data_IF_591205522919
#
_entry.id   IF_591205522919
#
_cell.length_a   1.000
_cell.length_b   1.000
_cell.length_c   1.000
_cell.angle_alpha   90.00
_cell.angle_beta   90.00
_cell.angle_gamma   90.00
#
_symmetry.space_group_name_H-M   'P 1'
#
loop_
_entity.id
_entity.type
_entity.pdbx_description
1 polymer ?
#
# COMPACT_ATOMS: atom_id res chain seq x y z
N UNK A 1 -1.19 -9.78 21.02
CA UNK A 1 -2.27 -8.57 21.18
C UNK A 1 -2.26 -8.09 23.17
N UNK A 2 -2.13 -9.21 23.50
CA UNK A 2 -2.35 -8.88 25.66
C UNK A 2 -1.51 -8.24 25.80
N UNK A 3 0.29 -8.40 25.22
CA UNK A 3 1.24 -7.17 25.76
C UNK A 3 0.94 -6.30 25.48
N UNK A 4 0.86 -5.76 24.22
CA UNK A 4 0.38 -4.54 23.06
C UNK A 4 -0.81 -3.95 23.63
N UNK A 5 -1.81 -4.43 24.22
CA UNK A 5 -2.95 -4.11 24.83
C UNK A 5 -2.28 -3.47 26.44
N UNK A 6 -1.68 -4.05 27.16
CA UNK A 6 -1.32 -4.13 28.58
C UNK A 6 -0.21 -2.67 28.54
N UNK A 7 0.80 -2.63 27.57
CA UNK A 7 1.66 -1.77 27.24
C UNK A 7 1.00 -0.26 26.92
N UNK A 8 0.19 -0.73 26.31
CA UNK A 8 -0.61 0.90 25.54
C UNK A 8 -1.44 1.38 26.95
N UNK A 9 -1.94 0.48 27.73
CA UNK A 9 -2.65 0.79 28.96
C UNK A 9 -1.57 1.43 29.82
N UNK A 10 -0.75 0.95 30.42
CA UNK A 10 0.18 1.28 31.11
C UNK A 10 0.97 2.35 31.05
N UNK A 11 1.55 2.74 29.52
CA UNK A 11 2.67 3.90 29.02
C UNK A 11 2.03 4.94 28.26
N UNK A 12 0.73 4.51 27.24
CA UNK A 12 0.70 5.65 26.09
C UNK A 12 -0.81 6.38 26.65
N UNK A 13 -0.84 7.72 26.72
CA UNK A 13 -1.57 8.84 27.52
C UNK A 13 -3.31 8.31 26.81
N UNK A 14 -2.95 8.47 25.56
CA UNK A 14 -4.47 8.05 24.79
C UNK A 14 -5.23 6.98 25.17
N UNK A 15 -4.50 5.74 25.40
CA UNK A 15 -5.08 4.54 25.85
C UNK A 15 -5.51 4.23 27.03
N UNK A 16 -4.95 5.10 28.00
CA UNK A 16 -4.88 5.14 29.53
C UNK A 16 -6.42 5.97 29.60
N UNK A 17 -6.40 6.57 29.00
CA UNK A 17 -7.51 7.94 28.96
C UNK A 17 -8.85 7.31 28.48
N UNK A 18 -8.66 6.38 27.16
CA UNK A 18 -9.70 5.60 26.64
C UNK A 18 -10.06 4.60 27.88
N UNK A 19 -9.25 3.86 27.82
CA UNK A 19 -9.21 2.69 29.42
C UNK A 19 -10.78 2.80 29.88
N UNK A 20 -9.94 4.08 30.84
CA UNK A 20 -10.63 4.79 31.93
C UNK A 20 -12.12 5.84 31.80
N UNK A 21 -12.27 6.49 30.69
CA UNK A 21 -13.34 7.02 30.15
C UNK A 21 -14.54 5.58 29.89
N UNK A 22 -13.94 4.51 29.01
CA UNK A 22 -15.08 3.56 28.71
C UNK A 22 -14.68 2.07 29.95
N UNK A 23 -14.64 2.05 31.18
CA UNK A 23 -14.73 1.16 32.02
C UNK A 23 -13.77 -0.26 31.21
N UNK A 24 -13.05 0.17 30.43
CA UNK A 24 -12.10 -1.04 29.49
C UNK A 24 -11.27 -1.28 30.16
N UNK A 25 -10.93 -1.14 31.19
CA UNK A 25 -9.25 -1.42 31.76
C UNK A 25 -9.13 -2.76 32.04
N UNK A 26 -10.32 -3.33 32.55
CA UNK A 26 -9.80 -5.01 32.66
C UNK A 26 -9.50 -5.77 31.54
N UNK A 27 -10.04 -4.94 30.11
CA UNK A 27 -10.02 -5.71 28.84
C UNK A 27 -8.29 -5.87 29.09
N UNK A 28 -7.77 -4.24 28.92
CA UNK A 28 -6.38 -4.17 28.46
C UNK A 28 -5.37 -4.53 29.80
N UNK A 29 -5.92 -4.84 30.73
CA UNK A 29 -4.85 -6.01 31.43
C UNK A 29 -4.83 -7.33 31.28
N UNK A 30 -6.66 -7.76 30.86
CA UNK A 30 -6.50 -9.16 31.32
C UNK A 30 -7.11 -10.01 30.07
N UNK A 31 -6.96 -8.84 28.69
CA UNK A 31 -7.11 -9.35 27.46
C UNK A 31 -7.76 -10.78 26.81
N UNK A 32 -9.21 -10.96 26.66
CA UNK A 32 -9.53 -12.63 26.46
C UNK A 32 -10.00 -12.14 24.34
N UNK A 33 -9.80 -13.01 23.11
CA UNK A 33 -9.92 -12.35 22.09
C UNK A 33 -11.68 -11.75 21.59
N UNK A 34 -12.24 -12.58 22.83
CA UNK A 34 -14.12 -12.19 22.83
C UNK A 34 -14.41 -10.58 22.94
N UNK A 35 -13.29 -10.47 23.66
CA UNK A 35 -13.28 -8.59 24.01
C UNK A 35 -12.63 -7.58 23.25
N UNK A 36 -11.82 -8.11 21.73
CA UNK A 36 -11.62 -7.24 20.99
C UNK A 36 -12.07 -6.15 20.57
N UNK A 37 -13.51 -6.46 20.47
CA UNK A 37 -14.88 -5.65 20.04
C UNK A 37 -14.89 -4.42 20.73
N UNK A 38 -14.97 -4.78 21.51
CA UNK A 38 -15.41 -3.67 22.91
C UNK A 38 -14.11 -2.41 22.94
N UNK A 39 -12.82 -2.59 22.42
CA UNK A 39 -12.39 -1.62 21.93
C UNK A 39 -12.74 -0.77 20.93
N UNK A 40 -12.62 0.28 20.78
CA UNK A 40 -13.15 1.07 20.09
C UNK A 40 -12.24 1.24 18.96
N UNK A 41 -12.81 1.78 17.94
CA UNK A 41 -11.93 1.71 16.87
C UNK A 41 -11.36 2.99 16.75
N UNK A 42 -9.95 3.47 15.79
CA UNK A 42 -9.18 4.75 15.90
C UNK A 42 -9.22 5.04 14.10
N UNK A 43 -9.11 6.05 13.89
CA UNK A 43 -8.88 6.48 13.01
C UNK A 43 -7.87 7.16 12.26
N UNK A 44 -7.61 7.47 10.93
CA UNK A 44 -6.34 8.84 10.77
C UNK A 44 -7.22 9.83 11.28
N UNK A 45 -8.37 10.65 11.18
CA UNK A 45 -8.84 11.78 11.84
C UNK A 45 -8.66 11.73 13.32
N UNK A 46 -8.80 11.09 13.80
CA UNK A 46 -8.42 10.21 15.81
C UNK A 46 -6.81 10.28 15.84
N UNK A 47 -6.17 9.88 15.19
CA UNK A 47 -4.45 9.72 15.18
C UNK A 47 -4.05 11.36 14.67
N UNK A 48 -4.82 11.99 13.81
CA UNK A 48 -4.02 13.07 13.68
C UNK A 48 -4.14 14.31 14.72
N UNK A 49 -5.17 14.48 15.00
CA UNK A 49 -5.87 15.23 16.24
C UNK A 49 -5.50 15.09 17.49
N UNK A 50 -4.90 13.98 18.02
CA UNK A 50 -4.64 13.67 19.21
C UNK A 50 -3.00 13.22 18.99
N UNK A 51 -2.29 13.07 17.84
CA UNK A 51 -0.75 12.42 17.74
C UNK A 51 0.21 12.56 18.51
N UNK A 52 0.47 13.21 19.24
CA UNK A 52 1.01 13.29 20.72
C UNK A 52 0.59 12.11 21.90
N UNK A 53 -0.45 12.10 22.03
CA UNK A 53 -0.91 11.12 23.17
C UNK A 53 -0.79 10.26 22.81
N UNK A 54 -0.88 9.49 21.52
CA UNK A 54 -0.54 7.70 20.75
C UNK A 54 0.95 7.54 21.19
N UNK A 55 2.15 8.62 21.15
CA UNK A 55 3.10 8.58 21.85
C UNK A 55 3.56 8.39 22.97
N UNK A 56 4.40 7.63 23.95
CA UNK A 56 4.82 6.81 25.10
C UNK A 56 5.89 8.47 25.70
N UNK A 57 5.13 9.36 26.91
CA UNK A 57 5.88 10.41 27.01
C UNK A 57 7.35 10.00 27.52
N UNK A 58 7.79 9.09 28.09
CA UNK A 58 9.58 9.16 28.18
C UNK A 58 10.24 8.72 27.35
N UNK A 59 9.84 8.69 26.05
CA UNK A 59 10.75 8.60 24.69
C UNK A 59 11.21 9.65 24.46
N UNK A 60 12.93 9.36 24.47
CA UNK A 60 13.80 10.62 24.76
C UNK A 60 14.33 10.72 23.41
N UNK A 61 15.15 9.83 22.81
CA UNK A 61 15.86 9.49 22.21
C UNK A 61 15.91 8.50 20.71
N UNK A 62 16.72 8.58 19.92
CA UNK A 62 16.25 7.81 18.13
C UNK A 62 14.88 7.48 18.05
N UNK A 63 13.67 8.48 17.96
CA UNK A 63 12.52 7.97 17.47
C UNK A 63 13.00 8.42 15.76
N UNK A 64 12.49 7.25 14.92
CA UNK A 64 12.04 7.77 13.61
C UNK A 64 10.55 7.52 12.91
N UNK A 65 10.35 8.66 12.31
CA UNK A 65 9.31 8.88 12.09
C UNK A 65 8.71 8.60 10.31
N UNK A 66 7.69 7.63 10.71
CA UNK A 66 7.40 7.15 9.28
C UNK A 66 5.90 8.13 9.04
N UNK A 67 5.94 8.37 7.51
CA UNK A 67 5.16 9.57 7.42
C UNK A 67 3.97 8.88 6.45
N UNK A 68 2.68 9.27 6.62
CA UNK A 68 1.53 8.78 5.61
C UNK A 68 1.38 9.62 4.23
N UNK A 69 1.19 8.81 3.38
CA UNK A 69 1.18 9.38 2.13
C UNK A 69 0.04 10.12 2.09
N UNK A 70 -0.52 11.58 2.43
CA UNK A 70 -1.98 12.23 2.61
C UNK A 70 -2.55 12.25 1.25
N UNK A 71 -2.94 11.31 0.66
CA UNK A 71 -3.92 11.77 -0.63
C UNK A 71 -5.68 12.44 -0.22
N UNK A 72 -5.97 11.95 1.13
CA UNK A 72 -7.51 12.62 1.29
C UNK A 72 -7.25 13.36 2.80
N UNK A 73 -6.28 13.43 3.32
CA UNK A 73 -6.49 13.62 4.48
C UNK A 73 -5.38 14.58 5.42
N UNK A 74 -4.59 15.00 4.68
CA UNK A 74 -3.08 15.50 5.47
C UNK A 74 -1.98 14.10 5.59
N UNK A 75 -0.94 14.68 5.56
CA UNK A 75 0.09 13.80 6.56
C UNK A 75 0.01 12.99 8.10
N UNK A 76 -0.15 12.16 8.50
CA UNK A 76 0.42 11.51 9.51
C UNK A 76 1.50 11.07 9.97
N UNK A 77 2.01 11.26 11.35
CA UNK A 77 3.46 10.57 11.84
C UNK A 77 3.06 9.61 12.86
N UNK A 78 3.67 8.38 12.34
CA UNK A 78 3.56 7.45 13.24
C UNK A 78 5.38 7.32 13.99
N UNK A 79 5.45 7.41 15.22
CA UNK A 79 6.86 7.22 15.64
C UNK A 79 7.26 5.11 15.93
N UNK A 80 8.52 5.51 15.18
CA UNK A 80 9.35 4.07 16.30
C UNK A 80 10.23 4.00 16.95
N UNK A 81 10.51 2.68 17.86
CA UNK A 81 11.69 3.29 17.97
C UNK A 81 12.58 2.48 17.16
N UNK A 82 14.07 1.87 17.92
CA UNK A 82 14.90 1.47 16.81
C UNK A 82 14.34 -0.41 17.03
N UNK A 83 13.95 -0.65 17.89
CA UNK A 83 12.87 -2.36 18.15
C UNK A 83 11.76 -2.66 17.34
N UNK A 84 11.00 -1.25 16.82
CA UNK A 84 10.02 -1.36 16.32
C UNK A 84 10.55 -1.06 14.57
N UNK A 85 11.30 -0.75 14.17
CA UNK A 85 11.92 -0.55 13.05
C UNK A 85 12.90 -1.55 12.64
N UNK A 86 13.41 -2.62 13.84
CA UNK A 86 14.25 -3.86 13.78
C UNK A 86 13.06 -4.98 13.27
N UNK A 87 11.96 -4.70 14.13
CA UNK A 87 11.34 -5.90 13.14
C UNK A 87 10.66 -5.56 12.31
N UNK A 88 10.56 -4.37 11.87
CA UNK A 88 9.85 -4.36 10.32
C UNK A 88 11.43 -4.69 9.71
N UNK A 89 12.71 -4.72 9.49
CA UNK A 89 13.50 -5.07 8.62
C UNK A 89 13.47 -6.56 8.49
N UNK A 90 13.64 -7.28 9.90
CA UNK A 90 13.14 -8.09 10.35
C UNK A 90 11.66 -9.28 9.70
N UNK A 91 11.28 -8.80 9.62
CA UNK A 91 9.64 -9.31 8.61
C UNK A 91 10.08 -9.24 7.67
N UNK A 92 10.75 -8.03 7.19
CA UNK A 92 10.93 -8.45 5.33
C UNK A 92 12.12 -9.05 5.17
N UNK A 93 13.14 -8.82 5.57
CA UNK A 93 13.76 -10.05 5.55
C UNK A 93 13.41 -11.48 5.64
N UNK A 94 12.83 -12.05 6.34
CA UNK A 94 12.00 -13.33 6.93
C UNK A 94 10.49 -13.28 5.20
N UNK A 95 10.20 -12.28 4.90
CA UNK A 95 9.25 -12.90 3.56
C UNK A 95 10.05 -12.88 2.11
N UNK A 96 10.98 -11.98 2.38
CA UNK A 96 11.78 -12.05 0.96
C UNK A 96 12.69 -13.26 0.91
N UNK A 97 13.14 -13.70 2.14
CA UNK A 97 13.83 -15.04 2.60
C UNK A 97 13.39 -16.41 1.80
N UNK A 98 11.64 -16.41 1.86
CA UNK A 98 10.72 -17.28 1.74
C UNK A 98 11.12 -17.78 -0.06
N UNK A 99 11.37 -16.40 -0.70
CA UNK A 99 11.96 -16.36 -1.85
C UNK A 99 13.07 -16.70 -2.60
N UNK A 100 14.14 -17.21 -1.40
CA UNK A 100 15.43 -17.35 -1.50
C UNK A 100 16.22 -16.13 -1.46
N UNK A 101 15.95 -14.62 -1.27
CA UNK A 101 16.31 -13.40 -1.59
C UNK A 101 17.51 -13.84 -0.36
N UNK A 102 18.74 -13.08 -0.33
CA UNK A 102 19.56 -13.76 1.02
C UNK A 102 20.09 -12.18 0.99
N UNK A 103 20.51 -11.90 2.27
CA UNK A 103 21.13 -10.41 3.00
C UNK A 103 21.92 -10.30 2.12
N UNK A 104 22.23 -9.00 1.93
CA UNK A 104 23.30 -8.53 1.13
C UNK A 104 23.13 -8.62 -0.61
N UNK A 105 21.99 -9.67 -1.06
CA UNK A 105 21.33 -9.21 -2.54
C UNK A 105 21.40 -7.71 -2.67
N UNK A 106 21.67 -7.80 -4.06
CA UNK A 106 21.78 -6.48 -4.70
C UNK A 106 20.34 -6.28 -4.76
N UNK A 107 19.32 -5.29 -4.47
CA UNK A 107 18.13 -4.37 -3.91
C UNK A 107 18.36 -3.23 -5.32
N UNK A 108 17.23 -3.36 -6.10
CA UNK A 108 17.11 -1.75 -6.32
C UNK A 108 16.10 -1.65 -5.83
N UNK A 109 15.29 -0.49 -5.80
CA UNK A 109 14.16 0.02 -5.08
C UNK A 109 13.65 1.36 -6.21
N UNK A 110 12.71 1.27 -7.24
CA UNK A 110 12.04 2.35 -8.36
C UNK A 110 11.23 3.02 -6.43
N UNK A 111 11.72 4.54 -7.04
CA UNK A 111 11.22 5.45 -5.82
C UNK A 111 10.88 6.47 -6.36
N UNK A 112 9.91 7.51 -6.49
CA UNK A 112 9.74 9.40 -6.71
C UNK A 112 10.61 10.03 -6.01
N UNK A 113 11.28 11.06 -6.71
CA UNK A 113 12.07 12.15 -5.87
C UNK A 113 11.77 12.83 -4.88
N UNK A 114 12.02 11.81 -3.94
CA UNK A 114 11.82 12.78 -2.07
C UNK A 114 12.98 12.43 -1.42
N UNK A 115 14.14 12.86 -2.08
CA UNK A 115 15.24 12.94 -1.63
C UNK A 115 15.51 13.96 -0.71
N UNK A 116 16.15 13.92 0.59
CA UNK A 116 16.56 15.41 1.49
C UNK A 116 17.24 16.19 0.92
N UNK A 117 17.10 17.60 1.08
CA UNK A 117 17.65 18.93 0.36
C UNK A 117 18.88 18.44 1.76
N UNK A 118 18.46 17.91 2.61
CA UNK A 118 20.13 18.16 3.80
C UNK A 118 20.99 17.13 3.36
N UNK A 119 22.08 17.66 3.12
CA UNK A 119 23.64 17.00 2.83
C UNK A 119 23.84 15.68 3.76
N UNK A 120 23.32 16.16 5.44
CA UNK A 120 24.13 15.13 6.36
C UNK A 120 22.81 13.82 5.85
N UNK A 121 21.46 14.42 5.54
CA UNK A 121 20.66 12.85 5.42
C UNK A 121 21.01 12.01 4.09
N UNK A 122 21.58 12.79 3.60
CA UNK A 122 21.81 12.63 2.04
C UNK A 122 22.97 11.21 2.47
N UNK A 123 23.89 11.67 2.81
CA UNK A 123 25.19 10.75 3.34
C UNK A 123 24.96 9.48 4.44
N UNK A 124 23.86 9.76 5.24
CA UNK A 124 23.46 8.88 6.24
C UNK A 124 22.54 7.85 5.00
N UNK A 125 21.88 8.66 4.06
CA UNK A 125 20.90 7.39 3.55
C UNK A 125 21.84 6.68 2.52
N UNK A 126 22.93 7.42 2.02
CA UNK A 126 24.13 6.81 0.94
C UNK A 126 25.09 5.58 1.67
N UNK A 127 25.35 5.92 3.08
CA UNK A 127 25.99 4.77 4.02
C UNK A 127 24.76 3.61 4.11
N UNK A 128 23.85 4.16 4.64
CA UNK A 128 22.82 2.75 4.59
C UNK A 128 22.44 2.20 3.29
N UNK A 129 22.83 2.79 2.46
CA UNK A 129 22.03 2.20 1.12
C UNK A 129 23.00 1.33 0.49
N UNK A 130 24.99 1.90 1.20
CA UNK A 130 25.93 0.59 0.75
C UNK A 130 25.86 -0.26 1.93
N UNK A 131 25.85 -0.07 3.24
CA UNK A 131 26.02 -1.50 3.64
C UNK A 131 25.00 -2.75 3.62
N UNK A 132 23.22 -2.07 3.29
CA UNK A 132 22.64 -2.81 2.22
C UNK A 132 22.45 -3.44 1.47
N UNK A 133 23.88 -2.97 0.91
CA UNK A 133 23.83 -3.21 -0.70
C UNK A 133 22.46 -3.06 -1.68
N UNK A 134 21.80 -1.86 -1.34
CA UNK A 134 20.91 -1.33 -1.94
C UNK A 134 21.01 0.00 -2.78
N UNK A 135 20.19 0.04 -3.96
CA UNK A 135 20.29 1.30 -4.64
C UNK A 135 18.93 2.20 -4.76
N UNK A 136 18.61 3.11 -5.10
CA UNK A 136 16.94 3.39 -5.14
C UNK A 136 17.64 4.77 -6.43
N UNK A 137 16.30 3.76 -7.16
CA UNK A 137 16.38 4.92 -9.02
C UNK A 137 15.13 5.67 -9.27
N UNK A 138 15.47 7.51 -8.79
CA UNK A 138 14.09 8.08 -8.68
C UNK A 138 13.84 8.29 -9.89
N UNK A 139 12.41 7.69 -9.83
CA UNK A 139 11.50 7.98 -11.55
C UNK A 139 11.36 9.37 -11.77
N UNK A 140 11.84 10.21 -12.79
CA UNK A 140 11.59 11.61 -13.00
C UNK A 140 10.16 11.47 -14.06
N UNK A 141 10.52 10.63 -15.34
CA UNK A 141 9.47 10.69 -16.27
C UNK A 141 10.18 9.44 -16.86
N UNK A 142 8.95 8.60 -18.02
CA UNK A 142 9.01 7.76 -19.16
C UNK A 142 9.41 7.67 -19.81
N UNK A 143 10.05 8.80 -20.69
CA UNK A 143 10.37 8.67 -22.20
C UNK A 143 11.55 8.26 -21.96
N UNK A 144 11.88 7.56 -23.83
CA UNK A 144 12.66 6.56 -24.13
C UNK A 144 13.87 6.61 -23.85
N UNK A 145 14.25 7.84 -23.61
CA UNK A 145 15.98 8.05 -22.46
C UNK A 145 16.00 7.77 -21.99
N UNK A 146 14.85 8.09 -20.61
CA UNK A 146 14.56 8.13 -19.52
C UNK A 146 14.80 6.12 -18.43
N UNK A 147 13.44 5.58 -19.59
CA UNK A 147 13.74 4.34 -19.40
C UNK A 147 15.13 3.58 -19.80
N UNK A 148 15.19 3.91 -20.83
CA UNK A 148 16.38 3.45 -21.58
C UNK A 148 17.91 3.47 -20.46
N UNK A 149 17.98 4.52 -19.86
CA UNK A 149 18.95 4.93 -18.75
C UNK A 149 18.86 3.71 -17.27
N UNK A 150 17.19 3.91 -16.87
CA UNK A 150 17.30 2.88 -15.79
C UNK A 150 17.15 1.63 -16.29
N UNK A 151 16.65 1.27 -17.20
CA UNK A 151 17.17 -0.25 -17.52
C UNK A 151 18.02 -0.63 -17.48
N UNK A 152 19.09 0.10 -17.75
CA UNK A 152 20.43 -0.12 -18.46
C UNK A 152 21.38 -0.03 -16.60
N UNK A 153 20.89 0.75 -16.01
CA UNK A 153 21.06 0.39 -14.38
C UNK A 153 20.84 -1.22 -13.90
N UNK A 154 19.61 -0.93 -14.17
CA UNK A 154 18.79 -2.05 -13.57
C UNK A 154 19.63 -3.73 -13.93
N UNK A 155 19.89 -3.70 -15.35
CA UNK A 155 21.14 -5.11 -15.54
C UNK A 155 22.46 -4.75 -15.14
N UNK A 156 23.16 -3.64 -15.57
CA UNK A 156 24.30 -3.29 -14.90
C UNK A 156 24.60 -3.54 -13.25
N UNK A 157 23.94 -3.11 -12.54
CA UNK A 157 24.02 -3.62 -10.89
C UNK A 157 23.64 -4.89 -10.96
N UNK A 158 23.43 -5.77 -11.52
CA UNK A 158 23.09 -6.93 -11.74
C UNK A 158 22.23 -7.74 -10.12
N UNK A 159 20.82 -6.81 -10.55
CA UNK A 159 19.91 -6.61 -9.49
C UNK A 159 19.55 -8.10 -9.49
N UNK A 160 19.16 -8.37 -7.98
CA UNK A 160 18.85 -9.53 -7.68
C UNK A 160 17.24 -9.13 -7.04
N UNK A 161 16.78 -8.21 -6.67
CA UNK A 161 15.33 -7.68 -5.90
C UNK A 161 15.71 -6.49 -6.37
N UNK A 162 14.16 -5.97 -7.31
CA UNK A 162 13.56 -4.99 -8.12
C UNK A 162 12.33 -4.66 -7.28
N UNK A 163 12.17 -3.72 -6.36
CA UNK A 163 11.32 -3.03 -5.63
C UNK A 163 10.37 -1.79 -6.28
N UNK A 164 9.21 -1.55 -6.07
CA UNK A 164 8.45 -0.72 -6.72
C UNK A 164 7.08 -0.75 -6.99
N UNK A 165 6.39 0.55 -7.21
CA UNK A 165 5.19 0.38 -7.65
C UNK A 165 4.88 -0.02 -8.81
N UNK A 166 4.11 -1.07 -8.96
CA UNK A 166 3.23 -1.99 -9.62
C UNK A 166 3.14 -0.88 -11.42
N UNK A 167 2.61 0.58 -11.30
CA UNK A 167 2.70 1.30 -12.55
C UNK A 167 4.13 2.14 -12.90
N UNK A 168 5.14 2.31 -11.77
CA UNK A 168 6.38 2.21 -11.77
C UNK A 168 6.86 1.43 -12.77
N UNK A 169 6.71 0.11 -12.30
CA UNK A 169 7.67 -1.16 -12.99
C UNK A 169 6.96 -1.15 -14.11
N UNK A 170 5.78 -1.08 -14.35
CA UNK A 170 4.81 -1.04 -15.45
C UNK A 170 5.18 -0.22 -16.82
N UNK A 171 5.49 0.95 -16.07
CA UNK A 171 5.46 2.35 -17.38
C UNK A 171 7.04 2.03 -17.82
N UNK A 172 8.04 1.48 -16.83
CA UNK A 172 9.59 1.53 -17.02
C UNK A 172 9.62 0.56 -18.42
N UNK A 173 9.03 -0.82 -18.53
CA UNK A 173 8.99 -1.45 -19.18
C UNK A 173 8.34 -1.09 -20.71
N UNK A 174 7.16 -0.68 -20.83
CA UNK A 174 6.17 -0.97 -22.11
C UNK A 174 7.26 -0.12 -22.57
N UNK A 175 6.67 -0.56 -23.97
CA UNK A 175 7.73 -0.24 -25.49
C UNK A 175 8.71 -0.94 -25.18
N UNK A 176 9.51 -1.36 -24.33
CA UNK A 176 10.83 -1.94 -24.20
C UNK A 176 10.94 -3.41 -25.31
N UNK A 177 11.52 -3.86 -26.13
CA UNK A 177 11.99 -4.96 -26.83
C UNK A 177 12.67 -5.72 -26.29
N UNK A 178 13.82 -5.17 -25.24
CA UNK A 178 14.56 -6.17 -24.38
C UNK A 178 14.53 -6.63 -22.95
N UNK A 179 14.24 -7.40 -23.39
CA UNK A 179 13.96 -8.48 -21.79
C UNK A 179 15.22 -8.72 -21.33
N UNK A 180 15.28 -8.88 -19.82
CA UNK A 180 16.73 -9.28 -19.10
C UNK A 180 15.62 -9.66 -18.13
N UNK A 181 16.69 -10.84 -17.24
CA UNK A 181 15.85 -11.30 -16.02
C UNK A 181 16.48 -10.95 -14.23
N UNK A 182 15.55 -10.89 -13.90
CA UNK A 182 15.89 -10.24 -12.20
C UNK A 182 15.26 -11.72 -11.62
N UNK A 183 15.89 -12.12 -11.08
CA UNK A 183 15.42 -12.75 -9.91
C UNK A 183 14.20 -12.92 -9.07
N UNK A 184 14.02 -11.49 -8.71
CA UNK A 184 12.87 -11.31 -7.81
C UNK A 184 12.18 -10.07 -8.11
N UNK A 185 10.85 -9.72 -8.40
CA UNK A 185 10.25 -8.36 -8.47
C UNK A 185 9.50 -8.13 -7.56
N UNK A 186 8.99 -7.64 -6.50
CA UNK A 186 8.40 -7.01 -5.26
C UNK A 186 7.63 -5.87 -5.56
N UNK A 187 6.07 -6.02 -5.39
CA UNK A 187 5.18 -5.16 -5.71
C UNK A 187 4.83 -4.33 -4.26
N UNK A 188 4.14 -3.19 -4.43
CA UNK A 188 3.70 -2.30 -3.11
C UNK A 188 3.19 -1.29 -3.59
N UNK A 189 2.39 -0.45 -2.65
CA UNK A 189 1.26 0.63 -2.72
C UNK A 189 0.68 1.42 -3.57
N UNK A 190 0.63 0.40 -4.39
CA UNK A 190 -0.87 0.43 -5.16
C UNK A 190 -1.28 -1.16 -5.59
N UNK A 191 -2.53 -0.98 -6.29
CA UNK A 191 -2.88 -2.87 -6.36
C UNK A 191 -2.61 -3.28 -7.42
N UNK A 192 -1.98 -4.47 -7.85
CA UNK A 192 -1.02 -4.98 -8.54
C UNK A 192 -2.05 -6.19 -9.47
N UNK A 193 -2.84 -5.08 -10.55
CA UNK A 193 -3.66 -5.72 -11.91
C UNK A 193 -2.56 -6.55 -12.58
N UNK A 194 -3.71 -7.47 -12.88
CA UNK A 194 -3.71 -9.22 -13.55
C UNK A 194 -2.50 -8.38 -15.26
N UNK A 195 -3.39 -7.96 -15.71
CA UNK A 195 -2.36 -6.98 -16.71
C UNK A 195 -0.48 -6.49 -16.61
N UNK A 196 -0.57 -5.75 -15.77
CA UNK A 196 0.76 -5.31 -15.49
C UNK A 196 1.48 -6.36 -14.70
N UNK A 197 1.15 -7.12 -13.74
CA UNK A 197 1.52 -8.73 -13.46
C UNK A 197 2.04 -9.49 -14.78
N UNK A 198 1.45 -9.78 -15.76
CA UNK A 198 1.47 -10.50 -16.55
C UNK A 198 2.78 -9.69 -17.70
N UNK A 199 2.70 -8.55 -17.72
CA UNK A 199 3.39 -7.57 -18.67
C UNK A 199 5.34 -7.76 -17.65
N UNK A 200 5.28 -7.54 -16.29
CA UNK A 200 6.21 -7.52 -15.33
C UNK A 200 7.06 -9.34 -15.52
N UNK A 201 5.66 -9.56 -15.28
CA UNK A 201 6.72 -11.07 -15.15
C UNK A 201 7.25 -11.66 -16.46
N UNK A 202 7.15 -11.37 -18.09
CA UNK A 202 7.05 -11.82 -18.59
C UNK A 202 8.57 -11.29 -19.46
N UNK A 203 8.31 -9.67 -19.19
CA UNK A 203 9.59 -9.24 -19.13
C UNK A 203 10.76 -9.43 -18.38
N UNK A 204 10.61 -9.34 -17.17
CA UNK A 204 11.91 -10.25 -16.20
C UNK A 204 12.02 -11.54 -16.40
N UNK A 205 10.95 -12.47 -17.18
CA UNK A 205 11.05 -13.83 -16.72
C UNK A 205 11.49 -14.01 -15.65
N UNK A 206 10.49 -13.72 -14.51
CA UNK A 206 9.93 -13.98 -13.33
C UNK A 206 8.97 -13.97 -12.74
N UNK A 207 8.83 -14.45 -11.78
CA UNK A 207 7.28 -13.95 -10.95
C UNK A 207 7.35 -12.61 -10.09
N UNK A 208 6.37 -11.89 -10.18
CA UNK A 208 6.20 -11.00 -9.49
C UNK A 208 5.18 -11.52 -8.07
N UNK A 209 5.63 -10.95 -7.16
CA UNK A 209 5.70 -10.60 -5.61
C UNK A 209 4.76 -9.60 -5.46
N UNK A 210 3.50 -9.52 -4.70
CA UNK A 210 2.84 -8.29 -4.24
C UNK A 210 2.80 -8.93 -2.72
N UNK A 211 2.86 -7.34 -1.87
CA UNK A 211 2.62 -7.31 -0.68
C UNK A 211 1.90 -5.67 -0.27
N UNK A 212 0.88 -5.93 0.55
CA UNK A 212 0.55 -5.23 1.45
C UNK A 212 1.10 -4.47 2.16
N UNK A 213 1.09 -2.91 2.48
CA UNK A 213 2.05 -2.43 3.77
C UNK A 213 1.41 -0.99 3.77
N UNK A 214 1.68 -0.75 5.13
CA UNK A 214 0.99 0.94 5.59
C UNK A 214 2.75 1.53 6.21
N UNK A 215 2.26 2.85 6.02
CA UNK A 215 3.35 3.76 6.39
C UNK A 215 2.81 3.21 8.55
N UNK A 216 2.07 3.12 8.69
CA UNK A 216 1.62 3.03 10.01
C UNK A 216 1.52 1.69 10.51
N UNK A 217 1.95 0.96 9.61
CA UNK A 217 2.02 -0.71 10.49
C UNK A 217 3.14 -1.46 9.75
N UNK A 218 3.92 -0.97 8.77
CA UNK A 218 5.04 -1.92 8.26
C UNK A 218 3.99 -2.89 7.21
N UNK A 219 4.99 -3.81 6.76
CA UNK A 219 3.77 -5.06 6.18
C UNK A 219 2.84 -5.81 6.80
N UNK A 220 1.75 -5.57 6.33
CA UNK A 220 0.79 -6.29 6.77
C UNK A 220 0.04 -7.35 6.40
N UNK A 221 0.30 -7.83 4.86
CA UNK A 221 0.38 -9.10 4.60
C UNK A 221 1.16 -9.05 3.26
N UNK A 222 1.52 -10.38 2.72
CA UNK A 222 2.86 -10.85 1.73
C UNK A 222 2.17 -11.71 0.84
N UNK A 223 2.56 -11.68 -0.13
CA UNK A 223 2.10 -13.35 -0.71
C UNK A 223 3.08 -14.32 -0.76
N UNK A 224 2.78 -14.98 -0.28
CA UNK A 224 3.43 -16.52 0.06
C UNK A 224 3.63 -16.98 -0.96
N UNK A 225 4.98 -18.26 -1.36
CA UNK A 225 5.53 -18.94 -2.13
C UNK A 225 4.26 -19.49 -2.30
N UNK A 226 3.73 -19.90 -3.92
CA UNK A 226 2.77 -21.34 -4.28
C UNK A 226 1.11 -20.10 -3.74
N UNK A 227 0.71 -19.23 -3.17
CA UNK A 227 -0.57 -18.78 -3.20
C UNK A 227 -0.76 -17.23 -4.17
N UNK A 228 -1.71 -17.25 -4.56
CA UNK A 228 -2.12 -16.33 -4.99
C UNK A 228 -2.90 -15.01 -4.45
N UNK A 229 -3.49 -14.85 -3.31
CA UNK A 229 -3.63 -14.02 -2.54
C UNK A 229 -2.51 -13.28 -0.92
N UNK A 230 -2.88 -12.68 -0.81
CA UNK A 230 -1.56 -12.41 0.33
C UNK A 230 -1.94 -12.75 1.76
N UNK A 231 -1.22 -13.78 2.59
CA UNK A 231 -1.32 -13.86 3.61
C UNK A 231 -1.21 -13.03 4.82
N UNK A 232 -1.78 -12.57 5.75
CA UNK A 232 -1.19 -11.77 6.52
C UNK A 232 -0.01 -12.52 7.65
N UNK A 233 0.57 -11.53 7.82
CA UNK A 233 1.87 -11.19 8.96
C UNK A 233 1.43 -10.96 10.02
N UNK A 234 0.83 -11.96 10.85
CA UNK A 234 0.38 -12.49 12.01
C UNK A 234 0.70 -12.06 13.32
N UNK A 235 2.15 -12.54 13.13
CA UNK A 235 3.17 -12.07 14.23
C UNK A 235 3.81 -10.79 14.25
N UNK A 236 2.98 -9.67 13.15
CA UNK A 236 3.75 -8.47 13.38
C UNK A 236 2.54 -7.49 13.84
N UNK A 237 1.34 -8.07 12.57
CA UNK A 237 0.23 -7.17 12.31
C UNK A 237 -0.88 -8.16 12.79
N UNK A 238 -2.01 -7.80 13.56
CA UNK A 238 -2.97 -8.42 13.86
C UNK A 238 -3.94 -7.57 12.68
N UNK A 239 -5.15 -8.35 11.82
CA UNK A 239 -5.70 -7.60 11.02
C UNK A 239 -7.09 -8.14 11.74
N UNK A 240 -8.33 -7.70 11.62
CA UNK A 240 -9.46 -7.96 11.75
C UNK A 240 -10.22 -6.99 10.02
N UNK A 241 -11.18 -7.80 9.41
CA UNK A 241 -12.05 -7.34 8.37
C UNK A 241 -13.59 -7.04 8.92
N UNK A 242 -13.64 -5.66 8.68
CA UNK A 242 -15.15 -5.10 9.25
C UNK A 242 -16.25 -5.87 8.24
N UNK A 243 -17.36 -6.19 8.58
CA UNK A 243 -18.67 -6.36 7.82
C UNK A 243 -18.66 -5.80 6.32
N UNK A 244 -18.04 -4.77 6.18
CA UNK A 244 -18.26 -4.18 4.59
C UNK A 244 -17.06 -4.30 3.71
N UNK A 245 -16.01 -5.14 4.79
CA UNK A 245 -14.73 -5.62 3.91
C UNK A 245 -13.38 -4.22 4.06
N UNK A 246 -13.90 -3.55 5.26
CA UNK A 246 -12.73 -2.83 5.94
C UNK A 246 -11.64 -3.32 6.79
N UNK A 247 -10.20 -3.17 6.35
CA UNK A 247 -9.30 -3.86 7.08
C UNK A 247 -9.12 -2.80 8.24
N UNK A 248 -8.76 -3.07 9.39
CA UNK A 248 -8.38 -2.50 10.68
C UNK A 248 -7.23 -3.51 11.05
N UNK A 249 -6.20 -2.58 11.74
CA UNK A 249 -4.95 -3.64 12.23
C UNK A 249 -4.66 -3.06 13.48
N UNK A 250 -4.72 -3.82 13.62
CA UNK A 250 -3.38 -3.81 15.35
C UNK A 250 -1.60 -4.07 15.31
N UNK A 251 -0.95 -3.02 15.14
CA UNK A 251 -0.17 -3.45 15.03
C UNK A 251 0.74 -3.70 16.57
N UNK A 252 1.48 -5.14 16.29
CA UNK A 252 2.27 -5.59 17.82
C UNK A 252 3.61 -5.22 18.19
N UNK A 253 4.39 -4.89 17.30
CA UNK A 253 5.62 -4.43 17.56
C UNK A 253 5.97 -3.32 17.76
N UNK A 254 5.60 -2.59 17.69
CA UNK A 254 5.56 -0.06 18.15
C UNK A 254 5.11 -0.25 19.32
N UNK A 255 6.12 -0.51 20.22
CA UNK A 255 5.79 -0.23 21.44
C UNK A 255 5.81 1.06 22.08
N UNK A 256 6.12 1.86 21.04
CA UNK A 256 6.41 3.50 21.74
C UNK A 256 4.92 4.19 21.25
N UNK A 257 4.20 3.94 19.91
CA UNK A 257 3.43 4.45 19.51
C UNK A 257 2.35 3.58 19.37
N UNK A 258 1.89 2.06 19.49
CA UNK A 258 0.84 1.19 19.15
C UNK A 258 -0.02 1.43 18.55
N UNK A 259 -0.51 1.20 17.85
CA UNK A 259 -1.88 1.63 16.81
C UNK A 259 -2.58 0.41 17.30
N UNK A 260 -3.76 0.61 17.90
CA UNK A 260 -5.11 -0.99 18.35
C UNK A 260 -6.20 -0.32 17.42
N UNK A 261 -6.64 -1.42 16.90
CA UNK A 261 -8.08 -1.12 16.17
C UNK A 261 -7.66 -0.27 15.05
N UNK A 262 -6.55 0.49 14.33
CA UNK A 262 -6.58 1.24 13.20
C UNK A 262 -7.58 0.75 11.72
N UNK A 263 -8.60 1.57 11.10
CA UNK A 263 -8.77 1.91 10.71
C UNK A 263 -8.50 2.70 9.22
N UNK A 264 -7.75 1.18 8.29
CA UNK A 264 -6.99 1.84 7.34
C UNK A 264 -7.47 2.63 6.19
N UNK A 265 -8.87 2.47 5.95
CA UNK A 265 -9.77 3.05 4.75
C UNK A 265 -9.46 1.88 3.77
N UNK A 266 -9.07 1.11 3.65
CA UNK A 266 -8.67 0.22 2.61
C UNK A 266 -9.40 -0.89 2.90
N UNK A 267 -10.15 -1.66 1.92
CA UNK A 267 -10.84 -2.71 1.55
C UNK A 267 -10.30 -3.74 1.14
N UNK A 268 -10.93 -5.14 1.67
CA UNK A 268 -10.27 -6.36 1.48
C UNK A 268 -11.25 -7.32 1.40
N UNK A 269 -11.48 -8.81 0.73
CA UNK A 269 -12.22 -9.64 1.21
C UNK A 269 -11.32 -10.93 1.82
N UNK A 270 -12.13 -10.81 2.57
CA UNK A 270 -11.20 -12.22 3.52
C UNK A 270 -11.60 -13.94 2.42
N UNK A 271 -10.30 -14.36 2.68
CA UNK A 271 -10.09 -15.55 2.44
C UNK A 271 -9.60 -16.47 2.59
N UNK A 272 -9.96 -17.79 3.27
CA UNK A 272 -9.85 -18.73 3.89
C UNK A 272 -8.74 -19.68 3.06
N UNK A 273 -7.66 -20.20 3.29
CA UNK A 273 -6.35 -21.10 2.91
C UNK A 273 -6.69 -22.50 3.27
N UNK A 274 -6.24 -23.38 2.88
CA UNK A 274 -6.67 -25.05 3.12
C UNK A 274 -5.49 -25.75 4.71
N UNK A 275 -4.60 -23.99 4.49
CA UNK A 275 -3.38 -24.35 5.73
C UNK A 275 -3.86 -23.54 6.57
N UNK A 276 -4.69 -23.28 7.12
CA UNK A 276 -5.41 -22.33 8.10
C UNK A 276 -5.26 -20.86 8.25
N UNK A 277 -3.87 -20.58 7.52
CA UNK A 277 -3.70 -18.76 7.17
C UNK A 277 -4.76 -18.21 6.63
N UNK A 278 -4.77 -16.58 7.61
CA UNK A 278 -5.43 -16.11 7.01
C UNK A 278 -5.27 -15.25 6.14
N UNK A 279 -5.73 -14.96 5.07
CA UNK A 279 -5.47 -14.70 3.70
C UNK A 279 -6.90 -13.48 3.51
N UNK A 280 -5.90 -12.59 2.59
CA UNK A 280 -7.03 -11.46 2.15
C UNK A 280 -6.92 -11.07 1.19
N UNK A 281 -7.30 -10.73 -0.02
CA UNK A 281 -7.85 -10.08 -1.28
C UNK A 281 -7.78 -8.88 -1.24
N UNK A 282 -6.62 -7.44 -1.87
CA UNK A 282 -7.19 -6.28 -1.87
C UNK A 282 -8.14 -5.78 -2.59
N UNK A 283 -9.08 -5.00 -2.36
CA UNK A 283 -10.15 -4.50 -3.11
C UNK A 283 -9.52 -3.32 -3.78
N UNK A 284 -10.18 -2.82 -4.66
CA UNK A 284 -9.62 -1.20 -5.43
C UNK A 284 -10.82 -0.53 -4.44
N UNK A 285 -10.23 0.15 -4.14
CA UNK A 285 -10.80 1.75 -3.48
C UNK A 285 -10.72 2.11 -1.67
N UNK A 286 -9.91 2.96 -1.23
CA UNK A 286 -9.90 3.41 -0.23
C UNK A 286 -11.62 4.01 -0.06
N UNK A 287 -11.87 4.42 0.97
CA UNK A 287 -13.36 5.40 1.01
C UNK A 287 -13.54 6.03 0.37
N UNK A 288 -13.20 6.46 -0.53
CA UNK A 288 -13.01 7.41 -1.49
C UNK A 288 -13.78 8.17 -2.68
N UNK A 289 -14.22 9.13 -2.43
CA UNK A 289 -14.99 9.73 -3.32
C UNK A 289 -16.11 9.16 -3.77
N UNK A 290 -17.26 8.91 -3.14
CA UNK A 290 -18.49 9.04 -3.55
C UNK A 290 -18.87 10.58 -4.00
N UNK A 291 -18.34 10.31 -5.23
CA UNK A 291 -19.51 11.63 -5.91
C UNK A 291 -20.71 11.33 -6.44
N UNK A 292 -21.21 12.79 -5.39
CA UNK A 292 -23.15 12.36 -5.67
C UNK A 292 -23.25 13.13 -7.16
N UNK A 293 -23.85 12.26 -7.95
CA UNK A 293 -23.52 12.17 -9.82
C UNK A 293 -25.76 12.56 -9.56
N UNK A 294 -26.10 13.64 -9.23
CA UNK A 294 -27.79 13.67 -9.47
C UNK A 294 -28.54 12.93 -8.67
N UNK A 295 -28.31 12.84 -7.45
CA UNK A 295 -28.52 11.99 -6.05
C UNK A 295 -27.97 10.76 -5.98
N UNK A 296 -27.37 9.78 -7.20
CA UNK A 296 -26.79 9.21 -6.95
C UNK A 296 -25.31 9.03 -6.29
N UNK A 297 -25.17 8.30 -5.08
CA UNK A 297 -23.97 8.23 -5.15
C UNK A 297 -22.87 6.94 -5.68
N UNK A 298 -21.81 7.76 -6.65
CA UNK A 298 -21.44 6.56 -7.29
C UNK A 298 -19.57 6.28 -6.64
N UNK A 299 -19.66 5.19 -6.71
CA UNK A 299 -18.18 4.47 -5.81
C UNK A 299 -17.52 4.38 -6.75
N UNK A 300 -16.21 5.16 -7.02
CA UNK A 300 -15.30 5.25 -8.10
C UNK A 300 -14.80 3.69 -7.95
N UNK A 301 -14.42 3.51 -7.03
CA UNK A 301 -13.65 1.83 -6.74
C UNK A 301 -14.42 1.06 -7.68
N UNK A 302 -16.13 0.92 -6.89
CA UNK A 302 -16.46 0.21 -8.15
C UNK A 302 -16.75 0.17 -9.81
N UNK A 303 -16.45 1.91 -10.25
CA UNK A 303 -16.45 1.54 -11.44
C UNK A 303 -15.38 1.45 -11.88
N UNK A 304 -13.94 1.76 -11.36
CA UNK A 304 -12.62 1.18 -11.82
C UNK A 304 -12.52 -0.24 -11.69
N UNK A 305 -13.20 -1.20 -10.98
CA UNK A 305 -13.07 -3.00 -11.14
C UNK A 305 -14.01 -3.07 -11.98
N UNK A 306 -14.82 -2.68 -12.68
CA UNK A 306 -15.89 -2.68 -14.38
C UNK A 306 -14.66 -2.69 -15.20
N UNK A 307 -14.14 -1.15 -15.30
CA UNK A 307 -12.77 -0.88 -16.24
C UNK A 307 -11.90 -1.58 -16.08
N UNK A 308 -11.01 -2.16 -14.93
CA UNK A 308 -10.04 -3.09 -14.97
C UNK A 308 -10.72 -4.27 -15.63
N UNK A 309 -11.57 -4.99 -16.32
CA UNK A 309 -12.22 -6.24 -16.31
C UNK A 309 -11.68 -5.90 -17.95
N UNK A 310 -11.07 -4.85 -18.50
CA UNK A 310 -10.77 -5.12 -19.50
C UNK A 310 -9.14 -5.07 -19.70
N UNK A 311 -8.53 -5.90 -20.20
CA UNK A 311 -7.17 -6.40 -20.52
C UNK A 311 -6.68 -5.70 -20.89
N UNK A 312 -7.01 -4.22 -21.98
CA UNK A 312 -6.86 -3.14 -22.58
C UNK A 312 -6.41 -1.86 -21.84
N UNK A 313 -7.21 -1.70 -20.98
CA UNK A 313 -7.10 -0.31 -19.93
C UNK A 313 -5.55 -0.45 -18.98
N UNK A 314 -4.76 0.48 -19.18
CA UNK A 314 -3.90 0.16 -19.18
C UNK A 314 -3.85 1.96 -17.35
N UNK A 315 -4.57 2.65 -17.53
CA UNK A 315 -4.55 3.51 -16.60
C UNK A 315 -6.04 3.99 -16.77
N UNK A 316 -6.61 4.98 -15.60
CA UNK A 316 -7.85 5.35 -15.59
C UNK A 316 -7.43 6.72 -14.62
N UNK A 317 -8.04 8.03 -14.65
CA UNK A 317 -8.33 9.04 -13.74
C UNK A 317 -9.88 9.32 -13.94
N UNK A 318 -10.44 9.95 -12.62
CA UNK A 318 -11.48 10.66 -12.73
C UNK A 318 -11.46 11.74 -12.47
N UNK A 319 -12.24 12.80 -13.07
CA UNK A 319 -12.19 14.15 -12.94
C UNK A 319 -13.46 14.66 -12.87
N UNK A 320 -13.57 14.81 -11.33
CA UNK A 320 -15.00 15.66 -11.03
C UNK A 320 -15.50 16.84 -11.03
N UNK A 321 -16.29 17.84 -11.57
CA UNK A 321 -16.66 18.85 -11.46
C UNK A 321 -17.42 19.60 -10.80
N UNK A 322 -17.21 19.78 -9.84
CA UNK A 322 -18.33 19.80 -8.74
C UNK A 322 -19.72 20.94 -9.20
N UNK A 323 -19.36 22.19 -10.04
CA UNK A 323 -19.81 22.91 -10.71
C UNK A 323 -21.32 22.40 -11.65
N UNK A 324 -20.85 20.99 -12.44
CA UNK A 324 -22.08 20.57 -13.38
C UNK A 324 -22.39 19.37 -12.78
N UNK A 325 -22.02 19.13 -11.69
CA UNK A 325 -22.36 17.42 -11.47
C UNK A 325 -21.71 16.59 -12.82
N UNK A 326 -21.08 16.83 -13.45
CA UNK A 326 -20.53 16.17 -14.60
C UNK A 326 -18.97 15.19 -13.89
N UNK A 327 -19.13 13.97 -14.13
CA UNK A 327 -18.34 13.53 -14.01
C UNK A 327 -17.66 12.72 -15.58
N UNK A 328 -15.97 13.56 -15.25
CA UNK A 328 -15.26 12.42 -16.79
C UNK A 328 -14.41 11.40 -16.37
N UNK A 329 -14.66 10.57 -17.14
CA UNK A 329 -13.72 9.12 -16.80
C UNK A 329 -12.80 8.67 -18.06
N UNK A 330 -11.70 9.42 -17.71
CA UNK A 330 -10.36 9.47 -18.59
C UNK A 330 -9.83 8.22 -18.32
N UNK A 331 -9.36 7.28 -19.86
CA UNK A 331 -8.97 6.22 -20.09
C UNK A 331 -7.77 5.65 -21.05
N UNK A 332 -7.02 5.51 -20.23
CA UNK A 332 -5.91 5.18 -21.38
C UNK A 332 -5.99 3.55 -21.45
N UNK A 333 -6.25 3.28 -22.98
CA UNK A 333 -6.77 2.13 -23.60
C UNK A 333 -5.59 2.04 -24.42
N UNK A 334 -4.86 0.29 -24.99
CA UNK A 334 -3.85 -0.19 -25.93
C UNK A 334 -4.91 -0.15 -27.39
N UNK A 335 -6.40 -0.35 -27.40
CA UNK A 335 -7.18 -0.91 -28.63
C UNK A 335 -8.40 0.49 -28.56
N UNK A 336 -8.84 0.97 -29.25
CA UNK A 336 -10.27 1.59 -29.60
C UNK A 336 -11.61 0.69 -29.69
N UNK A 337 -11.18 -0.25 -29.80
CA UNK A 337 -12.25 -1.52 -30.40
C UNK A 337 -13.34 -1.68 -29.24
N UNK A 338 -12.57 -1.76 -28.04
CA UNK A 338 -13.77 -2.40 -26.82
C UNK A 338 -14.39 -1.09 -25.93
N UNK A 339 -14.18 0.34 -26.51
CA UNK A 339 -14.10 1.40 -25.99
C UNK A 339 -16.00 1.74 -25.56
N UNK A 340 -16.58 1.34 -26.29
CA UNK A 340 -17.97 1.26 -26.65
C UNK A 340 -19.02 0.05 -25.77
N UNK A 341 -17.89 -1.00 -25.16
CA UNK A 341 -18.68 -2.14 -24.24
C UNK A 341 -17.71 -1.59 -23.17
N UNK A 342 -17.15 -0.50 -22.49
CA UNK A 342 -16.75 -0.15 -21.78
C UNK A 342 -17.55 0.94 -21.16
N UNK A 343 -17.87 1.48 -22.48
CA UNK A 343 -19.32 2.41 -21.94
C UNK A 343 -20.52 2.27 -21.55
N UNK A 344 -20.55 0.85 -21.92
CA UNK A 344 -21.96 0.03 -21.94
C UNK A 344 -22.01 -0.29 -20.66
N UNK A 345 -21.07 -0.80 -20.07
CA UNK A 345 -20.86 -1.55 -18.65
C UNK A 345 -20.85 -0.67 -17.82
N UNK A 346 -20.25 0.30 -17.56
CA UNK A 346 -20.29 1.62 -16.88
C UNK A 346 -21.54 1.85 -16.96
N UNK A 347 -22.42 2.56 -18.00
CA UNK A 347 -23.60 2.96 -17.86
C UNK A 347 -24.75 2.41 -17.17
N UNK A 348 -24.46 0.56 -17.68
CA UNK A 348 -25.21 -0.41 -16.95
C UNK A 348 -25.09 -0.29 -15.70
N UNK A 349 -23.90 -0.22 -14.98
CA UNK A 349 -23.77 -0.25 -13.28
C UNK A 349 -24.39 0.59 -12.52
N UNK A 350 -23.86 1.64 -13.30
CA UNK A 350 -24.57 3.31 -12.73
C UNK A 350 -25.85 3.55 -12.74
N UNK A 351 -26.57 2.77 -14.12
CA UNK A 351 -27.77 3.48 -14.25
C UNK A 351 -27.92 4.62 -14.72
N UNK A 352 -27.06 4.93 -15.11
CA UNK A 352 -27.15 6.69 -15.99
C UNK A 352 -26.01 6.63 -16.79
N UNK A 353 -26.42 7.48 -17.93
CA UNK A 353 -25.22 8.04 -18.71
C UNK A 353 -24.29 9.00 -18.45
N UNK A 354 -23.16 8.18 -18.08
CA UNK A 354 -21.68 8.70 -17.58
C UNK A 354 -21.63 9.67 -19.17
N UNK A 355 -21.79 11.64 -18.38
CA UNK A 355 -21.30 12.21 -19.49
C UNK A 355 -20.40 11.92 -20.50
N UNK A 356 -18.77 12.20 -20.04
CA UNK A 356 -18.02 12.26 -20.78
C UNK A 356 -17.17 10.67 -20.57
N UNK A 357 -16.97 10.22 -21.69
CA UNK A 357 -16.11 9.24 -21.44
C UNK A 357 -14.99 9.53 -22.54
N UNK A 358 -13.58 10.03 -21.95
CA UNK A 358 -12.72 10.57 -22.62
C UNK A 358 -11.58 9.56 -22.82
N UNK A 359 -11.42 9.10 -24.19
CA UNK A 359 -9.80 8.05 -24.43
C UNK A 359 -9.02 9.06 -24.84
N UNK A 360 -7.73 8.95 -23.79
CA UNK A 360 -6.53 9.46 -24.37
C UNK A 360 -5.53 8.36 -25.05
N UNK A 361 -5.23 8.52 -26.34
CA UNK A 361 -4.36 7.98 -27.32
C UNK A 361 -2.85 7.84 -26.38
N UNK A 362 -2.42 6.80 -27.28
CA UNK A 362 -1.06 6.22 -26.48
C UNK A 362 0.13 7.43 -26.73
N UNK A 363 -0.05 8.77 -26.76
CA UNK A 363 1.17 9.84 -27.04
C UNK A 363 0.66 10.92 -25.67
N UNK A 364 -0.50 10.95 -25.25
CA UNK A 364 -0.94 12.32 -24.68
C UNK A 364 -0.86 12.15 -23.45
N UNK A 365 0.26 13.27 -22.71
CA UNK A 365 0.05 13.21 -20.79
C UNK A 365 -1.00 13.55 -20.05
N UNK A 366 -1.35 12.73 -19.24
CA UNK A 366 -2.16 12.95 -18.05
C UNK A 366 -1.75 14.41 -18.09
#
# INVERSE_FOLDING_TARGET
ISFTLKNAYENIPYYYDLAEKNNLKEIFLNFKMHNLKDIPLINKKILKAKNKFFLRPDTQKNINFCNTNGSTGGRVSVAYDQEGMDWGSAVMIFCRGLYGHKLFNKEVHLSTDTRSKNKRDQIKQFAKELVNNRSNIFIKDFNNKSKFNYLNQLSSQKTNLLHGMPSQIDGLINDVSKCFHIPLVETSGEILRLNQRRNIENFFSTKVIDRYGLAESGIVAYQMPNQVNLSVIDFHTFVEVEDNGEIVVTNLNNNIMPLIRYRTGDFCTREETIDGYFQIKIKEGREHVVANYKGIKLNTASIEDIIFTFEEVRDLQFQLTQKKEIINIIIEIEREENFQEIKNKINLFTNTDIGKLMILGKNQDF
#
